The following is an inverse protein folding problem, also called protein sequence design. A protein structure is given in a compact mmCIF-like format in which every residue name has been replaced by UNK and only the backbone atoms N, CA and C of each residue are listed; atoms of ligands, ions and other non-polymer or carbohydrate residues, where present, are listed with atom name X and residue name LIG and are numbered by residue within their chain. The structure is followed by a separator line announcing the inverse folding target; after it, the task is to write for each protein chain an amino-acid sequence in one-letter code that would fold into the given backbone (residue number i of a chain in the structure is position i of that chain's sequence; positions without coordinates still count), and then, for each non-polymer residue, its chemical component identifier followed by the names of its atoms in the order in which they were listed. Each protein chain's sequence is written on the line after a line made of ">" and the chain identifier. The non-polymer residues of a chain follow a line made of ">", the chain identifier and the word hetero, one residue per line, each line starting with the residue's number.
data_IF_175297252543
#
_entry.id   IF_175297252543
#
_cell.length_a   1.000
_cell.length_b   1.000
_cell.length_c   1.000
_cell.angle_alpha   90.00
_cell.angle_beta   90.00
_cell.angle_gamma   90.00
#
_symmetry.space_group_name_H-M   'P 1'
#
loop_
_entity.id
_entity.type
_entity.pdbx_description
1 polymer ?
#
# COMPACT_ATOMS: atom_id res chain seq x y z
N UNK A 1 23.08 4.03 -3.19
CA UNK A 1 21.92 4.75 -2.15
C UNK A 1 20.98 3.66 -2.93
N UNK A 2 20.28 2.81 -1.96
CA UNK A 2 18.92 2.15 -2.30
C UNK A 2 17.69 3.29 -2.19
N UNK A 3 16.51 2.88 -2.93
CA UNK A 3 15.26 4.02 -2.98
C UNK A 3 14.46 3.04 -2.89
N UNK A 4 12.85 3.16 -2.76
CA UNK A 4 11.85 2.12 -2.49
C UNK A 4 11.03 2.32 -3.50
N UNK A 5 10.91 2.10 -4.90
CA UNK A 5 10.13 2.40 -5.64
C UNK A 5 9.22 1.38 -6.38
N UNK A 6 9.37 0.06 -5.83
CA UNK A 6 8.33 -0.54 -6.74
C UNK A 6 8.16 -1.73 -4.83
N UNK A 7 7.51 -2.44 -4.93
CA UNK A 7 7.07 -3.49 -4.00
C UNK A 7 8.06 -5.01 -3.90
N UNK A 8 8.79 -4.79 -5.17
CA UNK A 8 10.10 -6.25 -5.20
C UNK A 8 11.84 -5.23 -5.39
N UNK A 9 11.73 -3.81 -4.92
CA UNK A 9 12.51 -3.20 -4.47
C UNK A 9 13.45 -3.41 -3.59
N UNK A 10 12.85 -4.45 -2.52
CA UNK A 10 13.33 -4.81 -1.24
C UNK A 10 13.11 -6.75 -1.97
N UNK A 11 14.16 -7.64 -1.22
CA UNK A 11 14.12 -8.89 -1.21
C UNK A 11 12.93 -9.30 -0.43
N UNK A 12 12.57 -11.12 -0.25
CA UNK A 12 11.39 -11.27 0.52
C UNK A 12 11.95 -11.17 1.69
N UNK A 13 13.27 -11.71 1.78
CA UNK A 13 13.89 -10.95 3.64
C UNK A 13 13.61 -10.20 3.95
N UNK A 14 13.99 -9.10 3.28
CA UNK A 14 14.43 -7.55 3.40
C UNK A 14 12.69 -6.87 3.66
N UNK A 15 11.97 -7.54 3.08
CA UNK A 15 10.69 -7.25 3.19
C UNK A 15 10.25 -7.43 4.31
N UNK A 16 10.13 -9.21 5.24
CA UNK A 16 10.12 -9.40 6.21
C UNK A 16 10.62 -8.94 7.71
N UNK A 17 11.72 -8.29 7.19
CA UNK A 17 12.26 -7.50 8.24
C UNK A 17 11.64 -6.15 8.74
N UNK A 18 11.91 -5.53 7.73
CA UNK A 18 11.03 -4.15 7.87
C UNK A 18 9.44 -4.48 8.43
N UNK A 19 8.75 -6.13 8.04
CA UNK A 19 7.41 -5.98 9.02
C UNK A 19 8.01 -6.03 10.79
N UNK A 20 8.99 -6.96 10.51
CA UNK A 20 9.56 -7.55 12.06
C UNK A 20 9.72 -6.13 12.62
N UNK A 21 10.49 -5.29 12.12
CA UNK A 21 11.01 -3.78 12.40
C UNK A 21 9.56 -3.35 12.94
N UNK A 22 8.16 -2.83 11.61
CA UNK A 22 7.40 -2.31 12.23
C UNK A 22 6.33 -2.86 13.75
N UNK A 23 6.56 -3.84 13.64
CA UNK A 23 5.74 -4.46 14.60
C UNK A 23 6.23 -4.70 15.92
N UNK A 24 7.86 -4.39 16.16
CA UNK A 24 8.44 -4.02 17.13
C UNK A 24 8.54 -2.60 17.79
N UNK A 25 8.19 -1.62 16.80
CA UNK A 25 7.79 -0.11 16.68
C UNK A 25 6.52 0.38 16.97
N UNK A 26 5.58 -0.70 17.07
CA UNK A 26 3.82 -0.61 17.39
C UNK A 26 4.10 -1.02 18.85
N UNK A 27 4.50 -2.16 19.07
CA UNK A 27 5.01 -2.75 20.45
C UNK A 27 5.78 -1.80 21.43
N UNK A 28 6.34 -1.00 21.12
CA UNK A 28 7.22 0.05 21.99
C UNK A 28 7.85 1.14 21.00
N UNK A 29 7.17 2.30 20.87
CA UNK A 29 8.18 2.69 19.92
C UNK A 29 8.91 4.38 20.55
N UNK A 30 9.16 3.93 22.07
CA UNK A 30 10.24 4.88 22.97
C UNK A 30 11.90 4.92 22.39
N UNK A 31 11.96 3.73 21.99
CA UNK A 31 13.08 3.55 21.96
C UNK A 31 13.39 4.08 20.21
N UNK A 32 12.50 4.34 19.26
CA UNK A 32 12.51 5.28 17.90
C UNK A 32 12.60 6.26 18.01
N UNK A 33 11.75 6.95 19.19
CA UNK A 33 11.47 8.15 19.04
C UNK A 33 12.45 9.57 18.63
N UNK A 34 13.56 9.29 18.65
CA UNK A 34 15.04 9.56 18.03
C UNK A 34 15.66 9.71 17.36
N UNK A 35 15.71 8.43 16.52
CA UNK A 35 16.52 8.04 15.57
C UNK A 35 16.76 8.74 14.45
N UNK A 36 15.86 10.00 14.08
CA UNK A 36 15.68 10.69 12.95
C UNK A 36 16.12 12.48 13.44
N UNK A 37 16.37 12.09 14.99
CA UNK A 37 16.75 13.59 15.24
C UNK A 37 18.45 14.45 14.28
N UNK A 38 17.55 15.86 13.87
CA UNK A 38 17.90 16.28 12.83
C UNK A 38 17.79 16.17 10.91
N UNK A 39 17.07 14.77 11.30
CA UNK A 39 16.86 14.61 9.91
C UNK A 39 15.58 15.27 9.47
N UNK A 40 15.62 15.44 7.87
CA UNK A 40 14.61 15.95 7.33
C UNK A 40 13.91 14.92 6.01
N UNK A 41 12.58 14.57 6.27
CA UNK A 41 11.70 14.01 4.98
C UNK A 41 11.37 15.17 3.90
N UNK A 42 11.21 15.08 2.98
CA UNK A 42 10.55 15.86 1.81
C UNK A 42 9.39 15.03 1.09
N UNK A 43 7.97 15.81 1.50
CA UNK A 43 6.86 15.12 0.92
C UNK A 43 5.85 15.60 -0.45
N UNK A 44 6.71 15.24 -1.59
CA UNK A 44 6.73 15.76 -2.78
C UNK A 44 5.32 15.22 -3.41
N UNK A 45 3.99 15.93 -3.07
CA UNK A 45 2.75 15.33 -3.13
C UNK A 45 1.99 15.90 -4.50
N UNK A 46 2.30 15.36 -5.81
CA UNK A 46 1.97 16.10 -6.65
C UNK A 46 0.03 16.08 -7.35
N UNK A 47 -0.42 14.91 -6.90
CA UNK A 47 -1.79 14.98 -6.62
C UNK A 47 -2.21 14.54 -4.80
N UNK A 48 -3.60 14.90 -5.05
CA UNK A 48 -3.77 15.32 -3.20
C UNK A 48 -4.25 13.58 -2.97
N UNK A 49 -3.34 13.92 -1.65
CA UNK A 49 -3.20 12.04 -1.10
C UNK A 49 -3.41 12.47 0.29
N UNK A 50 -4.17 12.92 1.35
CA UNK A 50 -4.56 12.87 2.67
C UNK A 50 -3.62 11.98 3.68
N UNK A 51 -4.19 11.31 3.39
CA UNK A 51 -4.05 9.58 3.98
C UNK A 51 -2.42 9.13 3.95
N UNK A 52 -2.20 9.15 3.19
CA UNK A 52 -0.40 9.03 2.49
C UNK A 52 0.82 10.06 3.04
N UNK A 53 0.10 11.28 2.43
CA UNK A 53 1.05 12.25 3.23
C UNK A 53 0.91 12.46 4.52
N UNK A 54 -0.04 12.79 5.58
CA UNK A 54 0.01 13.04 6.71
C UNK A 54 0.50 11.43 7.33
N UNK A 55 1.09 10.44 7.31
CA UNK A 55 1.17 9.32 7.31
C UNK A 55 2.86 9.19 7.00
N UNK A 56 3.21 9.58 6.31
CA UNK A 56 4.74 9.98 5.90
C UNK A 56 5.00 10.91 7.08
N UNK A 57 4.49 12.12 6.80
CA UNK A 57 4.86 13.22 7.93
C UNK A 57 4.23 12.88 9.53
N UNK A 58 4.02 12.01 10.12
CA UNK A 58 3.66 11.24 11.37
C UNK A 58 4.62 10.22 11.45
N UNK A 59 4.92 9.86 10.53
CA UNK A 59 6.42 8.47 10.77
C UNK A 59 7.79 9.04 10.80
N UNK A 60 7.56 10.33 10.40
CA UNK A 60 9.09 11.10 10.30
C UNK A 60 8.78 11.80 11.76
N UNK A 61 7.82 12.38 11.84
CA UNK A 61 7.68 13.15 13.55
C UNK A 61 8.01 12.11 14.35
N UNK A 62 7.60 10.77 14.61
CA UNK A 62 7.79 9.94 16.10
C UNK A 62 9.08 9.32 15.37
N UNK A 63 10.07 9.58 14.20
CA UNK A 63 11.47 9.14 14.94
C UNK A 63 12.46 10.29 15.03
N UNK A 64 11.89 11.67 15.34
CA UNK A 64 12.43 12.86 15.72
C UNK A 64 12.78 13.92 14.86
N UNK A 65 12.36 13.19 13.42
CA UNK A 65 12.97 14.01 12.49
C UNK A 65 11.46 14.86 12.02
N UNK A 66 11.88 16.20 11.11
CA UNK A 66 11.20 17.03 10.57
C UNK A 66 10.96 16.75 8.90
N UNK A 67 9.68 17.67 8.43
CA UNK A 67 9.61 17.46 7.65
C UNK A 67 9.22 18.78 6.76
N UNK A 68 8.94 18.66 5.11
CA UNK A 68 8.89 19.59 4.57
C UNK A 68 8.08 19.17 3.13
N UNK A 69 7.66 19.94 2.33
CA UNK A 69 6.90 19.75 1.02
C UNK A 69 5.93 20.55 0.46
N UNK A 70 5.13 19.96 -0.36
CA UNK A 70 3.70 21.04 -0.94
C UNK A 70 2.87 19.62 -0.79
N UNK A 71 1.58 20.17 -1.67
CA UNK A 71 0.37 18.82 -1.75
C UNK A 71 -0.13 19.92 -3.05
N UNK A 72 -0.37 19.02 -4.03
CA UNK A 72 -0.99 19.88 -5.46
C UNK A 72 0.01 20.45 -6.09
N UNK A 73 0.27 19.88 -7.75
CA UNK A 73 1.31 20.55 -8.34
C UNK A 73 1.35 22.14 -8.75
N UNK A 74 0.06 22.68 -8.41
CA UNK A 74 0.13 24.24 -8.54
C UNK A 74 1.05 24.39 -7.74
N UNK A 75 0.99 23.89 -6.25
CA UNK A 75 1.47 24.95 -5.52
C UNK A 75 3.32 24.81 -5.45
N UNK A 76 3.62 24.03 -6.54
CA UNK A 76 5.52 24.00 -6.33
C UNK A 76 5.69 24.37 -8.33
N UNK A 77 6.83 24.45 -8.13
CA UNK A 77 7.42 24.78 -9.24
C UNK A 77 7.50 23.88 -10.73
N UNK A 78 6.39 23.11 -11.02
CA UNK A 78 5.95 22.31 -11.79
C UNK A 78 5.10 22.98 -12.63
N UNK A 79 4.05 23.93 -11.77
CA UNK A 79 3.23 24.98 -12.69
C UNK A 79 4.19 25.69 -13.57
N UNK A 80 5.10 25.94 -13.39
CA UNK A 80 6.09 26.87 -14.40
C UNK A 80 7.06 25.96 -15.32
N UNK A 81 6.94 24.37 -15.25
CA UNK A 81 7.42 23.43 -15.93
C UNK A 81 9.05 22.97 -15.49
N UNK A 82 8.68 23.27 -14.07
CA UNK A 82 10.39 22.57 -13.32
C UNK A 82 10.07 20.71 -13.77
N UNK A 83 10.87 20.27 -14.26
CA UNK A 83 10.99 18.94 -14.47
C UNK A 83 11.35 18.33 -13.02
N UNK A 84 10.35 16.75 -13.05
CA UNK A 84 10.91 15.46 -11.67
C UNK A 84 12.19 15.31 -11.47
N UNK A 85 13.24 15.60 -12.64
CA UNK A 85 14.70 15.26 -12.21
C UNK A 85 15.08 16.51 -11.79
N UNK A 86 14.64 17.37 -11.95
CA UNK A 86 15.40 19.39 -11.44
C UNK A 86 14.82 19.25 -10.08
N UNK A 87 13.65 19.35 -9.84
CA UNK A 87 12.82 18.72 -8.40
C UNK A 87 13.68 17.75 -7.50
N UNK A 88 14.07 16.82 -7.91
CA UNK A 88 14.52 15.96 -7.08
C UNK A 88 16.10 16.09 -6.76
N UNK A 89 16.49 16.71 -7.31
CA UNK A 89 18.38 17.44 -7.64
C UNK A 89 17.82 18.86 -6.13
N UNK A 90 17.00 19.36 -6.56
CA UNK A 90 16.89 20.57 -6.03
C UNK A 90 16.31 20.41 -4.52
N UNK A 91 15.77 19.19 -4.11
CA UNK A 91 14.77 18.95 -3.17
C UNK A 91 16.13 17.98 -2.00
N UNK A 92 16.90 17.27 -3.01
CA UNK A 92 18.01 16.50 -2.20
C UNK A 92 18.92 17.68 -1.55
N UNK A 93 18.93 18.87 -1.77
CA UNK A 93 19.76 19.95 -1.06
C UNK A 93 19.16 20.46 0.86
N UNK A 94 18.01 19.50 0.60
CA UNK A 94 16.94 20.27 1.64
C UNK A 94 16.59 19.06 2.32
N UNK A 95 16.60 17.99 2.23
CA UNK A 95 16.20 16.89 2.49
C UNK A 95 17.22 15.48 2.68
N UNK A 96 17.04 14.64 3.93
CA UNK A 96 17.66 13.29 4.20
C UNK A 96 16.87 12.08 3.05
N UNK A 97 15.54 12.24 2.89
CA UNK A 97 14.78 11.21 2.10
C UNK A 97 13.79 12.10 1.52
N UNK A 98 13.36 10.98 0.15
CA UNK A 98 11.77 12.09 -0.77
C UNK A 98 10.53 10.83 -0.56
N UNK A 99 9.94 11.17 -0.05
CA UNK A 99 8.53 10.70 -0.50
C UNK A 99 7.88 11.33 -1.57
N UNK A 100 7.37 10.81 -2.67
CA UNK A 100 6.83 11.10 -3.76
C UNK A 100 5.58 10.68 -4.00
N UNK A 101 4.72 11.09 -4.35
CA UNK A 101 3.53 11.38 -5.11
C UNK A 101 3.23 11.83 -6.46
N UNK A 102 2.76 10.97 -7.26
CA UNK A 102 2.84 11.61 -8.25
C UNK A 102 1.94 10.57 -9.49
N UNK A 103 0.93 11.77 -10.67
CA UNK A 103 -0.32 11.05 -11.47
C UNK A 103 0.84 10.50 -12.74
N UNK A 104 1.45 10.67 -12.80
CA UNK A 104 2.02 9.74 -14.01
C UNK A 104 3.30 8.88 -13.70
N UNK A 105 2.79 7.74 -14.16
CA UNK A 105 3.84 6.54 -13.68
C UNK A 105 5.53 6.64 -14.08
N UNK A 106 6.36 5.88 -13.56
CA UNK A 106 7.52 6.12 -13.39
C UNK A 106 7.85 7.69 -12.77
N UNK A 107 7.44 8.50 -12.25
CA UNK A 107 7.86 9.76 -12.01
C UNK A 107 8.98 9.48 -10.78
N UNK A 108 8.58 8.58 -9.65
CA UNK A 108 9.69 8.23 -8.38
C UNK A 108 10.82 7.70 -9.11
N UNK A 109 10.27 6.64 -9.98
CA UNK A 109 11.64 5.65 -10.97
C UNK A 109 12.46 7.16 -11.20
N UNK A 110 11.69 7.67 -11.71
CA UNK A 110 12.67 9.26 -12.93
C UNK A 110 13.11 10.30 -11.56
N UNK A 111 12.86 10.07 -10.40
CA UNK A 111 13.38 11.04 -9.26
C UNK A 111 14.49 10.30 -9.09
N UNK A 112 14.03 9.15 -8.85
CA UNK A 112 15.63 8.34 -7.99
C UNK A 112 17.01 8.17 -8.56
N UNK A 113 16.59 8.43 -9.87
CA UNK A 113 17.60 8.35 -10.98
C UNK A 113 18.45 9.88 -11.02
N UNK A 114 17.85 10.89 -10.39
CA UNK A 114 18.76 12.08 -10.10
C UNK A 114 18.85 12.77 -8.45
N UNK A 115 17.84 11.69 -7.99
CA UNK A 115 18.04 12.20 -6.52
C UNK A 115 19.09 12.24 -5.69
N UNK A 116 19.93 12.59 -4.70
CA UNK A 116 20.91 12.57 -3.99
C UNK A 116 21.23 11.99 -2.79
N UNK A 117 19.82 11.31 -2.24
CA UNK A 117 18.63 11.00 -1.05
C UNK A 117 18.09 9.82 -1.52
N UNK A 118 17.66 8.55 -0.17
CA UNK A 118 16.47 7.72 -1.06
C UNK A 118 15.52 8.40 -1.15
N UNK A 119 14.69 7.77 -2.39
CA UNK A 119 13.45 8.28 -3.00
C UNK A 119 12.17 7.42 -2.66
N UNK A 120 10.88 6.98 -2.12
CA UNK A 120 9.81 6.72 -1.72
C UNK A 120 9.11 6.74 -3.19
N UNK A 121 8.10 6.00 -3.53
CA UNK A 121 7.16 5.96 -3.96
C UNK A 121 6.13 6.12 -3.25
N UNK A 122 5.18 6.96 -3.14
CA UNK A 122 4.08 7.15 -2.33
C UNK A 122 2.54 6.80 -3.44
N UNK A 123 3.28 6.24 -4.80
CA UNK A 123 1.66 6.33 -5.38
C UNK A 123 1.96 6.98 -6.66
N UNK A 124 2.43 6.01 -7.77
CA UNK A 124 2.45 7.34 -9.29
C UNK A 124 1.14 6.20 -9.93
N UNK A 125 -0.03 6.87 -10.24
CA UNK A 125 -0.93 6.71 -11.46
C UNK A 125 -1.49 5.70 -11.59
N UNK A 126 -1.52 4.68 -12.11
CA UNK A 126 -2.14 3.10 -11.94
C UNK A 126 -1.05 1.93 -11.64
N UNK A 127 0.15 3.17 -11.47
CA UNK A 127 1.34 1.52 -11.35
C UNK A 127 1.34 1.03 -10.34
N UNK A 128 2.05 1.38 -9.53
CA UNK A 128 2.42 1.19 -8.03
C UNK A 128 2.32 2.09 -6.68
N UNK A 129 1.81 1.37 -5.85
CA UNK A 129 2.23 1.66 -4.26
C UNK A 129 2.73 0.64 -3.22
N UNK A 130 3.57 1.22 -3.19
CA UNK A 130 4.89 -0.21 -2.62
C UNK A 130 4.36 0.17 -1.00
N UNK A 131 4.39 0.88 -0.47
CA UNK A 131 4.43 1.12 1.15
C UNK A 131 2.75 0.76 1.38
N UNK A 132 1.72 0.96 0.75
CA UNK A 132 0.23 0.01 0.62
C UNK A 132 0.52 -1.22 0.71
N UNK A 133 1.12 -1.97 -0.04
CA UNK A 133 1.14 -3.76 -0.11
C UNK A 133 2.10 -4.67 1.01
N UNK A 134 3.15 -3.52 1.70
CA UNK A 134 3.67 -3.66 3.13
C UNK A 134 2.59 -2.88 3.80
N UNK A 135 1.77 -2.68 4.16
CA UNK A 135 0.66 -1.80 4.92
C UNK A 135 -0.40 -3.24 5.36
N UNK A 136 -0.57 -3.67 3.91
CA UNK A 136 -1.90 -4.75 3.91
C UNK A 136 -1.09 -6.18 4.55
N UNK A 137 0.13 -6.61 3.85
CA UNK A 137 1.21 -7.46 4.19
C UNK A 137 1.39 -7.69 6.19
N UNK A 138 1.54 -6.25 6.31
CA UNK A 138 1.10 -5.88 8.00
C UNK A 138 0.32 -6.69 8.98
N UNK A 139 -1.23 -5.95 8.54
CA UNK A 139 -2.01 -6.21 8.12
C UNK A 139 -2.99 -7.43 8.39
N UNK A 140 -2.79 -8.04 7.39
CA UNK A 140 -2.68 -9.45 7.13
C UNK A 140 -1.82 -10.49 8.08
N UNK A 141 -0.64 -10.46 8.49
CA UNK A 141 0.02 -11.34 9.47
C UNK A 141 -0.47 -11.01 10.53
N UNK A 142 -0.25 -9.88 11.17
CA UNK A 142 -1.21 -9.51 12.49
C UNK A 142 -2.42 -9.97 12.81
N UNK A 143 -3.62 -10.16 11.27
CA UNK A 143 -4.98 -10.73 12.43
C UNK A 143 -4.83 -12.04 11.52
N UNK A 144 -3.97 -12.53 10.92
CA UNK A 144 -3.89 -14.08 10.46
C UNK A 144 -3.21 -14.97 11.10
N UNK A 145 -2.14 -14.25 12.31
CA UNK A 145 -0.44 -14.86 12.38
C UNK A 145 0.49 -15.65 11.40
N UNK A 146 0.08 -15.24 10.01
CA UNK A 146 0.88 -16.03 8.89
C UNK A 146 0.61 -15.20 7.48
N UNK A 147 1.32 -15.45 6.32
CA UNK A 147 1.48 -14.85 5.15
C UNK A 147 1.02 -15.99 3.71
N UNK A 148 1.36 -17.48 4.38
CA UNK A 148 1.28 -18.59 3.83
C UNK A 148 -0.25 -19.30 4.03
N UNK A 149 -0.35 -20.27 2.88
CA UNK A 149 -1.87 -20.53 2.76
C UNK A 149 -2.97 -20.09 3.40
N UNK A 150 -3.13 -19.15 2.94
CA UNK A 150 -4.44 -18.26 2.63
C UNK A 150 -4.88 -18.62 1.63
N UNK A 151 -6.31 -18.06 1.70
CA UNK A 151 -7.00 -18.09 0.69
C UNK A 151 -7.82 -16.68 0.79
N UNK A 152 -7.08 -15.95 -0.23
CA UNK A 152 -7.13 -14.31 -0.49
C UNK A 152 -8.01 -14.11 -1.43
N UNK A 153 -9.40 -13.45 -1.04
CA UNK A 153 -10.26 -12.84 -1.82
C UNK A 153 -10.10 -11.49 -2.07
N UNK A 154 -9.80 -10.84 -3.87
CA UNK A 154 -9.94 -9.98 -3.90
C UNK A 154 -11.48 -9.46 -4.59
N UNK A 155 -12.32 -8.71 -3.97
CA UNK A 155 -13.25 -8.02 -4.08
C UNK A 155 -13.22 -6.47 -5.16
N UNK A 156 -14.14 -6.25 -5.93
CA UNK A 156 -14.52 -5.09 -6.60
C UNK A 156 -13.47 -4.87 -8.27
N UNK A 157 -13.08 -3.30 -8.32
CA UNK A 157 -12.23 -2.83 -9.51
C UNK A 157 -10.93 -3.67 -9.58
N UNK A 158 -10.79 -4.86 -9.94
CA UNK A 158 -8.88 -5.68 -10.02
C UNK A 158 -8.90 -4.92 -11.36
N UNK A 159 -9.70 -4.54 -12.59
CA UNK A 159 -8.56 -3.97 -13.33
C UNK A 159 -7.39 -3.13 -13.33
N UNK A 160 -8.34 -1.98 -12.44
CA UNK A 160 -7.46 -0.52 -12.44
C UNK A 160 -6.99 -0.67 -10.94
N UNK A 161 -7.04 -1.81 -10.20
CA UNK A 161 -6.57 -1.54 -8.64
C UNK A 161 -5.55 -2.10 -8.54
N UNK A 162 -4.33 -0.85 -8.55
CA UNK A 162 -2.71 -1.27 -8.76
C UNK A 162 -2.88 -1.62 -7.51
N UNK A 163 -3.45 -1.71 -6.24
CA UNK A 163 -3.12 -2.41 -4.78
C UNK A 163 -3.72 -3.76 -4.65
N UNK A 164 -4.37 -3.76 -5.43
CA UNK A 164 -4.68 -5.97 -5.66
C UNK A 164 -3.68 -5.98 -6.28
N UNK A 165 -3.12 -5.59 -7.75
CA UNK A 165 -2.26 -6.43 -8.50
C UNK A 165 -0.80 -6.65 -7.31
N UNK A 166 -0.45 -5.15 -6.99
CA UNK A 166 0.62 -5.37 -5.99
C UNK A 166 0.98 -6.45 -4.48
N UNK A 167 -0.29 -6.48 -4.22
CA UNK A 167 -0.40 -7.33 -3.15
C UNK A 167 -0.74 -8.85 -3.98
N UNK A 168 -1.40 -8.94 -4.74
CA UNK A 168 -1.61 -10.21 -5.12
C UNK A 168 0.03 -11.07 -5.77
N UNK A 169 0.85 -10.29 -6.59
CA UNK A 169 2.47 -10.38 -6.89
C UNK A 169 3.14 -10.51 -5.11
N UNK A 170 3.23 -9.56 -3.76
CA UNK A 170 3.60 -10.07 -2.69
C UNK A 170 2.87 -11.26 -2.60
N UNK A 171 1.64 -11.99 -2.00
CA UNK A 171 1.00 -12.88 -1.36
C UNK A 171 1.51 -14.01 -2.20
N UNK A 172 1.71 -13.89 -3.72
CA UNK A 172 2.04 -14.99 -4.20
C UNK A 172 3.64 -15.54 -3.99
N UNK A 173 4.46 -14.80 -3.69
CA UNK A 173 5.57 -15.13 -2.82
C UNK A 173 6.00 -16.23 -1.81
N UNK A 174 4.63 -16.01 -1.32
CA UNK A 174 4.34 -17.58 0.00
C UNK A 174 3.48 -18.44 -0.62
N UNK A 175 4.19 -19.51 -0.09
CA UNK A 175 3.31 -21.30 -0.30
C UNK A 175 1.75 -21.41 0.09
N UNK A 176 1.71 -22.09 -0.61
CA UNK A 176 0.10 -22.72 -0.72
C UNK A 176 -1.11 -21.46 -0.56
N UNK A 177 -0.77 -19.98 -0.83
CA UNK A 177 -1.50 -19.19 -1.19
C UNK A 177 -2.66 -19.72 -2.20
N UNK A 178 -4.04 -19.21 -2.41
CA UNK A 178 -5.45 -19.19 -3.19
C UNK A 178 -5.65 -17.79 -3.56
N UNK A 179 -5.74 -17.79 -4.85
CA UNK A 179 -6.47 -16.13 -5.01
C UNK A 179 -7.78 -16.15 -5.37
N UNK A 180 -8.86 -15.11 -5.36
CA UNK A 180 -10.24 -15.74 -5.37
C UNK A 180 -10.29 -14.10 -6.01
N UNK A 181 -10.50 -13.81 -7.26
CA UNK A 181 -10.86 -12.88 -8.18
C UNK A 181 -12.32 -12.79 -8.11
N UNK A 182 -12.86 -11.32 -7.29
CA UNK A 182 -14.38 -11.70 -7.12
C UNK A 182 -14.76 -10.01 -7.97
N UNK A 183 -15.31 -10.19 -9.18
CA UNK A 183 -15.20 -8.82 -9.87
C UNK A 183 -16.34 -9.19 -11.19
N UNK A 184 -17.12 -7.86 -12.05
CA UNK A 184 -17.68 -7.85 -12.76
C UNK A 184 -16.93 -8.10 -14.16
N UNK A 185 -17.59 -8.95 -15.22
CA UNK A 185 -16.66 -9.39 -16.15
C UNK A 185 -15.75 -8.26 -16.95
N UNK A 186 -16.01 -7.34 -16.53
CA UNK A 186 -15.42 -6.12 -17.37
C UNK A 186 -14.17 -5.27 -16.48
N UNK A 187 -14.34 -6.31 -15.27
CA UNK A 187 -12.90 -5.05 -14.15
C UNK A 187 -12.66 -6.37 -13.83
N UNK A 188 -12.50 -7.63 -14.39
CA UNK A 188 -11.51 -8.88 -14.54
C UNK A 188 -9.87 -8.60 -14.26
N UNK A 189 -9.39 -8.67 -13.48
CA UNK A 189 -8.05 -8.88 -12.95
C UNK A 189 -7.37 -9.07 -14.01
N UNK A 190 -5.84 -7.97 -14.90
CA UNK A 190 -5.92 -8.71 -16.10
C UNK A 190 -4.83 -9.70 -16.23
N UNK A 191 -5.05 -9.96 -17.13
CA UNK A 191 -3.77 -11.52 -17.56
C UNK A 191 -2.15 -11.16 -17.18
N UNK A 192 -2.01 -10.09 -17.36
CA UNK A 192 -0.16 -10.15 -17.27
C UNK A 192 -0.24 -10.04 -15.10
N UNK A 193 -1.61 -9.68 -14.71
CA UNK A 193 -0.91 -9.96 -13.34
C UNK A 193 -0.81 -11.36 -13.16
N UNK A 194 -1.80 -12.01 -13.70
CA UNK A 194 -1.67 -13.51 -13.48
C UNK A 194 -0.57 -14.05 -14.34
N UNK A 195 -0.10 -13.82 -15.62
CA UNK A 195 1.16 -14.22 -16.44
C UNK A 195 2.54 -14.33 -15.24
N UNK A 196 2.64 -12.76 -14.64
CA UNK A 196 3.44 -12.04 -14.15
C UNK A 196 3.65 -12.76 -12.60
N UNK A 197 2.57 -12.88 -12.05
CA UNK A 197 2.53 -13.32 -10.51
C UNK A 197 2.09 -14.40 -9.99
N UNK A 198 1.54 -15.32 -10.80
CA UNK A 198 0.75 -16.13 -10.06
C UNK A 198 1.54 -17.51 -11.05
N UNK A 199 1.54 -17.45 -12.02
CA UNK A 199 2.01 -18.38 -13.16
C UNK A 199 3.32 -19.36 -12.49
N UNK A 200 4.16 -18.00 -12.79
CA UNK A 200 6.18 -18.47 -12.24
C UNK A 200 5.74 -19.42 -10.87
N UNK A 201 5.03 -19.15 -10.10
CA UNK A 201 5.05 -19.47 -8.74
C UNK A 201 4.04 -21.00 -8.46
N UNK A 202 3.09 -21.24 -9.65
CA UNK A 202 2.45 -22.13 -9.61
C UNK A 202 0.98 -22.11 -8.21
N UNK A 203 0.85 -20.34 -8.26
CA UNK A 203 -0.21 -20.25 -7.25
C UNK A 203 -1.84 -20.81 -8.49
N UNK A 204 -2.83 -20.79 -7.50
CA UNK A 204 -4.22 -21.47 -7.68
C UNK A 204 -4.86 -20.05 -7.46
N UNK A 205 -5.75 -19.89 -8.60
CA UNK A 205 -6.80 -18.61 -8.37
C UNK A 205 -8.16 -19.58 -9.01
N UNK A 206 -9.04 -18.57 -8.53
CA UNK A 206 -10.64 -18.62 -9.29
C UNK A 206 -11.02 -16.99 -9.47
N UNK A 207 -11.82 -17.15 -11.02
CA UNK A 207 -12.52 -15.85 -11.17
C UNK A 207 -13.79 -16.32 -10.57
N UNK A 208 -14.66 -15.40 -10.35
CA UNK A 208 -16.10 -15.48 -9.93
C UNK A 208 -16.42 -13.95 -9.75
N UNK A 209 -18.13 -13.84 -9.98
CA UNK A 209 -19.18 -12.54 -9.93
C UNK A 209 -19.45 -12.75 -8.37
N UNK A 210 -19.15 -13.93 -7.59
CA UNK A 210 -20.10 -13.94 -6.77
C UNK A 210 -19.30 -14.09 -5.23
N UNK A 211 -19.78 -12.66 -4.90
CA UNK A 211 -18.76 -12.55 -3.76
C UNK A 211 -19.33 -13.23 -2.55
N UNK A 212 -21.15 -13.55 -2.16
CA UNK A 212 -22.08 -14.10 -1.19
C UNK A 212 -21.73 -16.04 -1.07
N UNK A 213 -21.29 -16.09 -2.19
CA UNK A 213 -21.07 -17.86 -2.28
C UNK A 213 -19.48 -17.72 -1.95
N UNK A 214 -18.43 -17.05 -2.13
CA UNK A 214 -17.00 -17.20 -1.76
C UNK A 214 -16.77 -16.94 -0.18
N UNK A 215 -17.65 -15.93 0.36
CA UNK A 215 -16.93 -15.23 1.80
C UNK A 215 -17.09 -16.45 2.97
N UNK A 216 -18.08 -17.82 2.90
CA UNK A 216 -17.74 -18.66 3.43
C UNK A 216 -16.29 -19.50 3.61
N UNK A 217 -15.60 -19.20 2.53
CA UNK A 217 -14.28 -19.78 2.28
C UNK A 217 -13.27 -19.03 1.73
N UNK A 218 -13.26 -17.70 2.15
CA UNK A 218 -11.90 -16.75 2.41
C UNK A 218 -11.67 -16.70 4.20
N UNK A 219 -10.19 -16.71 3.85
CA UNK A 219 -8.87 -16.24 4.95
C UNK A 219 -9.06 -14.60 5.20
N UNK A 220 -8.95 -14.22 3.90
CA UNK A 220 -8.78 -12.51 4.14
C UNK A 220 -9.83 -12.28 2.92
N UNK A 221 -10.72 -11.27 2.86
CA UNK A 221 -11.45 -10.63 2.21
C UNK A 221 -10.59 -8.39 1.72
N UNK A 222 -10.19 -8.79 0.79
CA UNK A 222 -9.53 -7.25 0.03
C UNK A 222 -10.50 -6.66 -0.47
N UNK A 223 -11.49 -5.87 -0.18
CA UNK A 223 -12.50 -4.90 -1.09
C UNK A 223 -11.74 -3.31 -1.70
N UNK A 224 -12.11 -3.28 -3.23
CA UNK A 224 -12.00 -2.27 -3.19
C UNK A 224 -12.82 -1.19 -3.77
N UNK A 225 -12.85 0.07 -3.67
CA UNK A 225 -13.92 0.98 -4.39
C UNK A 225 -13.74 0.53 -6.02
N UNK A 226 -15.00 0.83 -7.27
CA UNK A 226 -14.85 0.73 -8.04
C UNK A 226 -14.60 2.41 -8.53
N UNK A 227 -13.23 2.36 -9.45
CA UNK A 227 -12.48 4.54 -9.54
C UNK A 227 -13.39 4.90 -10.54
N UNK A 228 -14.52 5.40 -10.28
CA UNK A 228 -14.96 6.98 -11.15
C UNK A 228 -13.90 7.38 -12.20
N UNK A 229 -13.02 7.45 -11.82
CA UNK A 229 -11.66 8.39 -12.60
C UNK A 229 -10.89 7.51 -13.62
N UNK A 230 -11.67 6.22 -13.69
CA UNK A 230 -10.91 5.32 -14.77
C UNK A 230 -11.95 4.92 -16.02
N UNK A 231 -13.42 5.22 -15.72
CA UNK A 231 -13.99 5.75 -17.09
C UNK A 231 -14.43 6.25 -17.53
N UNK A 232 -14.42 6.02 -19.53
CA UNK A 232 -14.43 6.79 -20.21
C UNK A 232 -15.96 7.55 -20.30
N UNK A 233 -16.71 6.45 -19.82
CA UNK A 233 -17.87 6.74 -20.24
C UNK A 233 -18.86 6.34 -18.73
N UNK A 234 -19.48 7.49 -18.23
CA UNK A 234 -20.10 8.21 -16.84
C UNK A 234 -21.38 6.69 -16.74
N UNK A 235 -21.90 6.52 -17.93
CA UNK A 235 -23.02 5.06 -18.38
C UNK A 235 -22.44 3.40 -17.84
N UNK A 236 -21.37 3.77 -17.91
CA UNK A 236 -20.47 1.90 -17.73
C UNK A 236 -19.96 2.22 -16.09
N UNK A 237 -19.78 3.36 -15.41
CA UNK A 237 -19.36 3.77 -14.17
C UNK A 237 -21.16 3.29 -13.60
N UNK A 238 -21.77 3.76 -13.91
CA UNK A 238 -23.27 3.77 -13.18
C UNK A 238 -24.06 2.12 -12.82
N UNK A 239 -23.63 1.51 -13.98
CA UNK A 239 -23.95 0.42 -14.16
C UNK A 239 -23.10 -0.30 -13.54
N UNK A 240 -21.92 -0.56 -12.81
CA UNK A 240 -21.31 -0.81 -12.19
C UNK A 240 -21.05 -0.66 -10.84
N UNK A 241 -21.22 0.84 -10.69
CA UNK A 241 -21.55 1.14 -9.07
C UNK A 241 -22.11 0.47 -8.45
N UNK A 242 -21.72 -0.02 -6.99
CA UNK A 242 -22.64 -0.46 -6.04
C UNK A 242 -22.85 -2.10 -6.13
N UNK A 243 -22.30 -2.79 -7.37
CA UNK A 243 -22.80 -4.07 -7.84
C UNK A 243 -22.13 -4.99 -6.46
N UNK A 244 -21.21 -4.43 -5.66
CA UNK A 244 -20.66 -5.25 -4.00
C UNK A 244 -20.92 -3.95 -3.33
N UNK A 245 -21.44 -4.71 -2.70
CA UNK A 245 -21.90 -3.61 -0.98
C UNK A 245 -21.55 -4.44 0.27
N UNK A 246 -20.92 -4.48 0.96
CA UNK A 246 -20.59 -5.76 2.33
C UNK A 246 -21.20 -5.16 3.53
N UNK A 247 -22.24 -5.56 3.83
CA UNK A 247 -22.91 -5.30 5.46
C UNK A 247 -22.67 -6.31 6.06
N UNK A 248 -23.12 -5.56 7.37
CA UNK A 248 -22.95 -6.90 8.73
C UNK A 248 -24.03 -7.86 8.36
N UNK A 249 -24.33 -8.20 7.37
CA UNK A 249 -25.86 -9.45 7.64
C UNK A 249 -24.95 -10.21 6.13
N UNK A 250 -24.43 -9.57 5.76
CA UNK A 250 -23.66 -10.83 4.25
C UNK A 250 -22.38 -10.92 5.16
N UNK A 251 -21.30 -9.92 6.15
CA UNK A 251 -20.48 -10.63 6.62
C UNK A 251 -20.85 -12.18 7.59
N UNK A 252 -21.84 -12.11 8.30
CA UNK A 252 -22.12 -13.26 9.02
C UNK A 252 -21.82 -14.76 8.19
N UNK A 253 -22.04 -14.82 6.90
CA UNK A 253 -21.10 -15.48 6.12
C UNK A 253 -19.83 -16.23 6.07
N UNK A 254 -18.84 -15.57 6.38
CA UNK A 254 -17.23 -15.24 6.59
C UNK A 254 -17.27 -15.83 7.73
N UNK A 255 -15.93 -16.39 7.48
CA UNK A 255 -15.00 -17.09 8.81
C UNK A 255 -15.09 -15.97 10.15
N UNK A 256 -15.43 -16.08 11.33
CA UNK A 256 -15.78 -15.00 12.68
C UNK A 256 -13.72 -14.23 12.76
N UNK A 257 -12.52 -14.96 12.16
CA UNK A 257 -11.55 -14.44 12.28
C UNK A 257 -10.74 -14.09 10.83
N UNK A 258 -12.00 -13.88 9.90
CA UNK A 258 -11.47 -13.42 8.33
C UNK A 258 -11.49 -11.73 8.43
N UNK A 259 -10.59 -11.08 8.09
CA UNK A 259 -9.84 -9.93 8.08
C UNK A 259 -10.77 -8.95 6.96
N UNK A 260 -11.38 -8.28 7.27
CA UNK A 260 -11.75 -7.26 5.82
C UNK A 260 -10.83 -5.80 5.70
N UNK A 261 -10.01 -6.06 5.03
CA UNK A 261 -9.65 -5.02 4.59
C UNK A 261 -9.62 -3.84 3.26
N UNK A 262 -9.15 -2.38 3.03
CA UNK A 262 -9.26 -2.04 1.98
C UNK A 262 -8.61 -0.60 2.38
N UNK A 263 -8.02 -0.37 0.90
CA UNK A 263 -7.28 1.02 0.84
C UNK A 263 -7.32 2.13 0.81
N UNK A 264 -8.67 2.28 1.15
CA UNK A 264 -9.31 3.68 1.58
C UNK A 264 -9.23 4.61 0.54
N UNK A 265 -10.16 5.68 0.20
CA UNK A 265 -11.52 5.56 0.66
C UNK A 265 -12.29 4.50 0.32
N UNK A 266 -13.39 4.30 1.22
CA UNK A 266 -14.72 3.73 1.02
C UNK A 266 -15.73 4.67 0.36
N UNK A 267 -16.42 4.49 -0.24
CA UNK A 267 -18.13 5.17 -0.92
C UNK A 267 -18.89 4.25 -0.25
N UNK A 268 -19.70 3.01 -1.42
CA UNK A 268 -20.38 2.40 -0.74
C UNK A 268 -20.34 1.20 -0.85
N UNK A 269 -19.15 0.47 -1.14
CA UNK A 269 -18.90 -1.14 -0.99
C UNK A 269 -18.70 -1.73 0.27
N UNK A 270 -18.36 -0.98 0.72
CA UNK A 270 -18.66 -1.28 2.92
C UNK A 270 -19.66 -0.68 3.62
N UNK A 271 -20.47 -0.92 4.17
CA UNK A 271 -21.42 -0.35 4.65
C UNK A 271 -20.90 0.08 5.91
N UNK A 272 -21.60 1.32 6.54
CA UNK A 272 -21.23 1.88 8.03
C UNK A 272 -21.62 0.54 9.27
N UNK A 273 -22.17 -0.14 9.06
CA UNK A 273 -22.67 -1.17 9.72
C UNK A 273 -21.50 -2.09 10.02
N UNK A 274 -20.34 -2.63 9.35
CA UNK A 274 -19.68 -3.56 9.81
C UNK A 274 -18.17 -2.81 10.16
N UNK A 275 -18.17 -1.41 10.69
CA UNK A 275 -17.10 -0.66 11.52
C UNK A 275 -17.02 -1.14 12.59
N UNK A 276 -18.24 -1.64 13.06
CA UNK A 276 -17.96 -2.49 14.61
C UNK A 276 -17.92 -3.71 14.79
N UNK A 277 -17.64 -4.38 13.39
CA UNK A 277 -17.38 -6.00 13.79
C UNK A 277 -15.73 -6.11 13.83
N UNK A 278 -15.55 -6.97 14.36
CA UNK A 278 -13.88 -7.21 15.22
C UNK A 278 -13.19 -7.48 13.38
N UNK A 279 -13.60 -8.01 12.91
CA UNK A 279 -12.88 -8.62 11.53
C UNK A 279 -12.68 -7.23 10.68
N UNK A 280 -13.45 -5.88 10.48
CA UNK A 280 -12.98 -4.45 9.85
C UNK A 280 -11.69 -4.10 10.39
N UNK A 281 -10.40 -4.84 9.44
CA UNK A 281 -8.98 -4.08 9.59
C UNK A 281 -8.69 -3.24 8.77
N UNK A 282 -9.14 -2.58 7.91
CA UNK A 282 -9.40 -1.31 7.58
C UNK A 282 -8.68 0.05 8.05
N UNK A 283 -9.23 0.33 9.17
CA UNK A 283 -8.48 1.09 9.94
C UNK A 283 -6.92 0.64 11.03
N UNK A 284 -7.20 -0.34 11.02
CA UNK A 284 -6.19 -1.09 11.04
C UNK A 284 -4.83 -1.02 10.33
N UNK A 285 -5.33 -1.26 9.33
CA UNK A 285 -4.29 -0.83 8.02
C UNK A 285 -3.88 1.03 8.00
N UNK A 286 -4.71 2.16 8.06
CA UNK A 286 -4.36 3.37 8.55
C UNK A 286 -2.96 3.40 9.75
N UNK A 287 -3.53 3.01 10.88
CA UNK A 287 -2.41 2.43 12.21
C UNK A 287 -1.35 2.12 11.37
N UNK A 288 -1.46 0.95 11.33
CA UNK A 288 0.25 0.22 10.41
C UNK A 288 1.24 1.09 10.11
N UNK A 289 0.12 1.93 8.71
CA UNK A 289 0.36 2.32 7.81
C UNK A 289 1.80 3.21 8.26
N UNK A 290 1.47 4.22 9.55
CA UNK A 290 2.90 4.57 10.47
C UNK A 290 3.96 4.25 10.35
N UNK A 291 4.12 2.75 11.32
CA UNK A 291 4.72 2.39 11.70
C UNK A 291 5.82 1.46 10.60
N UNK A 292 5.32 0.80 9.31
CA UNK A 292 5.71 0.33 8.15
C UNK A 292 6.39 2.01 7.55
N UNK A 293 5.67 3.01 7.75
CA UNK A 293 6.85 4.31 7.03
C UNK A 293 7.61 4.12 7.88
N UNK A 294 7.72 4.36 9.37
CA UNK A 294 8.80 4.37 10.02
C UNK A 294 9.67 3.85 9.59
N UNK A 295 9.66 2.77 9.73
CA UNK A 295 10.46 1.30 9.27
C UNK A 295 11.31 1.14 7.74
N UNK A 296 10.44 2.33 6.82
CA UNK A 296 11.00 2.20 5.61
C UNK A 296 12.03 3.45 5.52
N UNK A 297 11.95 4.36 5.82
CA UNK A 297 12.44 5.70 6.11
C UNK A 297 13.84 5.33 7.35
N UNK A 298 13.88 4.42 8.54
CA UNK A 298 14.53 4.08 9.17
C UNK A 298 15.56 3.35 8.24
N UNK A 299 14.99 2.21 7.56
CA UNK A 299 15.99 1.56 6.28
C UNK A 299 16.48 1.93 5.13
N UNK A 300 15.76 2.48 4.38
CA UNK A 300 16.39 3.83 3.22
C UNK A 300 17.51 4.91 3.73
N UNK A 301 17.74 5.08 5.32
CA UNK A 301 18.88 6.38 5.73
C UNK A 301 19.52 5.30 6.58
N UNK A 302 19.62 3.85 6.61
CA UNK A 302 20.50 3.11 6.92
C UNK A 302 20.94 3.19 8.26
N UNK A 303 19.93 3.30 8.84
CA UNK A 303 19.88 3.47 10.67
C UNK A 303 19.41 1.79 11.14
N UNK A 304 20.42 1.70 12.05
CA UNK A 304 19.88 0.12 12.94
C UNK A 304 18.62 0.21 13.75
N UNK A 305 17.77 -0.81 13.98
CA UNK A 305 17.10 -1.08 15.35
C UNK A 305 17.81 -0.97 16.24
N UNK A 306 17.58 -0.36 17.07
CA UNK A 306 18.02 0.17 18.34
C UNK A 306 17.92 -1.20 19.14
N UNK A 307 16.90 -1.84 19.15
CA UNK A 307 16.63 -3.36 19.94
C UNK A 307 17.56 -4.11 19.30
N UNK A 308 17.87 -4.71 18.32
CA UNK A 308 18.63 -5.84 17.70
C UNK A 308 20.15 -5.32 17.04
N UNK A 309 20.51 -4.20 16.95
CA UNK A 309 21.21 -3.56 16.30
C UNK A 309 21.33 -3.89 14.89
N UNK A 310 20.74 -4.59 14.36
CA UNK A 310 20.72 -4.89 12.75
C UNK A 310 20.19 -3.92 12.30
N UNK A 311 20.35 -3.84 10.58
CA UNK A 311 20.12 -3.00 9.35
C UNK A 311 19.64 -4.25 8.98
N UNK A 312 18.14 -3.57 8.56
CA UNK A 312 17.22 -4.42 7.85
C UNK A 312 17.44 -3.61 6.53
N UNK A 313 18.62 -3.02 5.76
CA UNK A 313 18.76 -3.35 4.38
C UNK A 313 20.47 -3.44 4.56
N UNK A 314 20.86 -4.11 3.50
CA UNK A 314 22.67 -3.68 3.55
C UNK A 314 23.37 -3.25 2.52
#
# INVERSE_FOLDING_TARGET
>A
MRHFIEPNSFSLGEQLALLDLADRMEADPAPYAHLCDGRILATLFYEPSTRTRLSFESAMLRLGGKTLGFAGAQMSSASKGETVADTARVVSNYADVIAMRHPKEGAPLRASLYARVPVINAGDGGHAHPSQTMIDLMTIRQRKGRLDHLTVGFCGDLKFGRTVHSLTAALSQFEGNRFVFISPEELRIPQYVKDEALTPRHQTYKETADLEAELPHLDVLYMTRIQQERFFNEEDYLRLKGCYSLNAKLLELAPSDMPVLHPLPRIDEIKLDVDSDPRAAYFDQVHNGVYIRMAIILALLGIPDPVTGNKVLE
#
